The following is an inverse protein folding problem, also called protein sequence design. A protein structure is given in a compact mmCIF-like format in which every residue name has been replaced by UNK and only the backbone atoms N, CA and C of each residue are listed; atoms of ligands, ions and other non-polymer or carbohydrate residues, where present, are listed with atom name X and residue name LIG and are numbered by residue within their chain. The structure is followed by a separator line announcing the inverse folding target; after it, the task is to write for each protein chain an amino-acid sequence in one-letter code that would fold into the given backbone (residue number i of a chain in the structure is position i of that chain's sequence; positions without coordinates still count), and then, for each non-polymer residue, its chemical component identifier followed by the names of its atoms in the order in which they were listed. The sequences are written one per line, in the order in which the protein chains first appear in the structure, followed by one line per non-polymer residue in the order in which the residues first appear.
data_IF_211339660776
#
_entry.id   IF_211339660776
#
_cell.length_a   1.000
_cell.length_b   1.000
_cell.length_c   1.000
_cell.angle_alpha   90.00
_cell.angle_beta   90.00
_cell.angle_gamma   90.00
#
_symmetry.space_group_name_H-M   'P 1'
#
loop_
_entity.id
_entity.type
_entity.pdbx_description
1 polymer ?
#
# COMPACT_ATOMS: atom_id res chain seq x y z
N UNK A 1 -3.66 1.74 -24.54
CA UNK A 1 -2.69 3.08 -24.97
C UNK A 1 -3.66 4.65 -25.07
N UNK A 2 -3.35 5.45 -24.91
CA UNK A 2 -4.12 6.21 -25.22
C UNK A 2 -4.01 6.75 -26.81
N UNK A 3 -5.04 6.92 -27.23
CA UNK A 3 -5.41 7.20 -28.74
C UNK A 3 -4.79 8.96 -29.55
N UNK A 4 -4.15 8.80 -30.46
CA UNK A 4 -3.69 9.97 -31.17
C UNK A 4 -4.11 11.26 -30.87
N UNK A 5 -5.60 11.15 -31.18
CA UNK A 5 -5.87 12.34 -30.79
C UNK A 5 -6.10 13.61 -29.45
N UNK A 6 -6.37 11.71 -28.30
CA UNK A 6 -6.35 12.50 -26.82
C UNK A 6 -4.88 12.74 -26.85
N UNK A 7 -3.55 12.43 -27.10
CA UNK A 7 -2.73 12.26 -26.90
C UNK A 7 -2.20 14.44 -27.41
N UNK A 8 -2.84 14.36 -28.64
CA UNK A 8 -2.51 15.51 -29.51
C UNK A 8 -3.33 16.90 -28.37
N UNK A 9 -5.02 16.58 -28.09
CA UNK A 9 -5.91 17.31 -26.74
C UNK A 9 -4.88 17.52 -25.62
N UNK A 10 -4.21 16.50 -24.95
CA UNK A 10 -3.73 16.89 -23.90
C UNK A 10 -2.38 17.73 -24.11
N UNK A 11 -1.58 17.64 -24.90
CA UNK A 11 -0.34 18.71 -25.91
C UNK A 11 -0.77 19.80 -26.22
N UNK A 12 -2.23 19.87 -27.00
CA UNK A 12 -2.22 21.39 -27.81
C UNK A 12 -3.02 21.91 -27.28
N UNK A 13 -4.39 21.68 -26.44
CA UNK A 13 -5.22 22.44 -25.71
C UNK A 13 -4.55 23.23 -24.44
N UNK A 14 -4.80 24.29 -24.49
CA UNK A 14 -4.78 24.77 -23.10
C UNK A 14 -5.50 24.40 -22.02
N UNK A 15 -4.88 24.14 -20.97
CA UNK A 15 -5.31 23.62 -19.61
C UNK A 15 -5.78 22.24 -19.36
N UNK A 16 -6.17 21.59 -20.31
CA UNK A 16 -6.65 20.29 -20.97
C UNK A 16 -6.00 19.24 -20.33
N UNK A 17 -4.56 19.15 -20.25
CA UNK A 17 -3.78 18.20 -19.58
C UNK A 17 -4.15 18.27 -17.87
N UNK A 18 -4.29 19.45 -17.84
CA UNK A 18 -4.31 19.61 -16.02
C UNK A 18 -5.87 18.92 -15.42
N UNK A 19 -6.77 19.49 -16.46
CA UNK A 19 -8.48 19.14 -16.15
C UNK A 19 -8.84 17.84 -16.02
N UNK A 20 -7.65 16.88 -17.29
CA UNK A 20 -7.98 15.34 -17.40
C UNK A 20 -7.18 15.05 -16.34
N UNK A 21 -6.19 15.48 -15.81
CA UNK A 21 -5.94 15.17 -14.66
C UNK A 21 -6.42 15.12 -13.56
N UNK A 22 -7.54 16.39 -12.98
CA UNK A 22 -8.02 16.61 -12.32
C UNK A 22 -9.19 15.67 -12.18
N UNK A 23 -9.89 15.69 -13.39
CA UNK A 23 -10.95 14.84 -13.42
C UNK A 23 -10.66 12.97 -12.92
N UNK A 24 -9.49 12.61 -13.32
CA UNK A 24 -9.13 11.58 -13.61
C UNK A 24 -8.60 11.36 -12.03
N UNK A 25 -8.39 12.30 -11.44
CA UNK A 25 -8.26 12.23 -9.62
C UNK A 25 -8.94 11.98 -8.95
N UNK A 26 -10.27 13.18 -9.19
CA UNK A 26 -11.90 13.44 -8.77
C UNK A 26 -12.38 12.17 -8.79
N UNK A 27 -12.55 11.03 -10.09
CA UNK A 27 -13.44 10.27 -10.07
C UNK A 27 -12.65 9.14 -9.15
N UNK A 28 -11.24 8.70 -9.35
CA UNK A 28 -11.07 7.72 -8.66
C UNK A 28 -10.30 7.74 -7.22
N UNK A 29 -10.95 8.74 -6.28
CA UNK A 29 -11.20 9.44 -5.35
C UNK A 29 -11.99 9.68 -4.05
N UNK A 30 -12.99 10.34 -5.12
CA UNK A 30 -14.14 10.48 -4.34
C UNK A 30 -14.91 9.72 -3.78
N UNK A 31 -14.98 9.91 -2.47
CA UNK A 31 -15.98 8.79 -1.51
C UNK A 31 -15.06 7.61 -1.23
N UNK A 32 -14.13 7.45 -1.74
CA UNK A 32 -13.37 6.30 -1.58
C UNK A 32 -13.20 6.13 -0.37
N UNK A 33 -12.59 7.13 0.41
CA UNK A 33 -11.86 6.96 1.84
C UNK A 33 -12.51 6.53 2.35
N UNK A 34 -14.26 7.01 2.73
CA UNK A 34 -15.13 6.73 3.53
C UNK A 34 -15.68 5.57 3.13
N UNK A 35 -15.33 4.96 2.30
CA UNK A 35 -15.77 3.30 2.22
C UNK A 35 -14.75 2.21 2.53
N UNK A 36 -13.27 2.59 2.93
CA UNK A 36 -12.17 2.22 4.03
C UNK A 36 -12.72 2.23 5.33
N UNK A 37 -13.26 2.70 6.11
CA UNK A 37 -13.72 3.20 7.20
C UNK A 37 -14.45 1.48 7.97
N UNK A 38 -14.64 1.50 8.84
CA UNK A 38 -14.77 -0.20 9.83
C UNK A 38 -16.22 0.43 10.35
N UNK A 39 -17.11 -0.01 9.71
CA UNK A 39 -18.42 -0.06 10.81
C UNK A 39 -18.51 -0.77 11.60
N UNK A 40 -18.37 -0.41 13.15
CA UNK A 40 -18.77 -1.38 14.34
C UNK A 40 -19.93 -2.30 13.81
N UNK A 41 -21.04 -1.50 13.46
CA UNK A 41 -22.60 -2.38 13.36
C UNK A 41 -22.92 -2.96 12.31
N UNK A 42 -21.96 -2.90 11.27
CA UNK A 42 -22.09 -3.79 10.09
C UNK A 42 -22.08 -5.25 10.17
N UNK A 43 -22.74 -5.71 9.00
CA UNK A 43 -23.57 -7.19 9.56
C UNK A 43 -22.86 -8.34 9.01
N UNK A 44 -21.69 -7.97 8.44
CA UNK A 44 -20.90 -8.66 7.66
C UNK A 44 -19.37 -8.55 7.80
N UNK A 45 -18.85 -8.29 9.36
CA UNK A 45 -17.64 -7.43 9.13
C UNK A 45 -16.40 -8.31 8.51
N UNK A 46 -16.62 -9.47 8.55
CA UNK A 46 -15.47 -10.66 7.76
C UNK A 46 -14.64 -10.42 6.35
N UNK A 47 -15.97 -9.69 5.63
CA UNK A 47 -16.00 -9.78 4.13
C UNK A 47 -16.00 -8.53 3.73
N UNK A 48 -16.52 -7.44 4.20
CA UNK A 48 -16.68 -5.78 3.70
C UNK A 48 -17.13 -5.17 5.10
N UNK A 49 -16.53 -3.63 5.35
CA UNK A 49 -16.82 -3.11 6.09
C UNK A 49 -18.03 -2.15 6.37
N UNK A 50 -18.75 -1.94 4.92
CA UNK A 50 -19.62 -1.15 5.16
C UNK A 50 -20.45 -1.31 4.23
N UNK A 51 -21.64 -0.84 4.11
CA UNK A 51 -22.78 -0.60 2.91
C UNK A 51 -21.78 -0.41 1.34
N UNK A 52 -20.87 0.43 1.39
CA UNK A 52 -20.54 0.92 0.30
C UNK A 52 -18.97 -0.18 -0.35
N UNK A 53 -18.55 -0.01 1.03
CA UNK A 53 -17.32 -1.11 0.82
C UNK A 53 -18.27 -2.92 0.22
N UNK A 54 -19.16 -3.10 0.41
CA UNK A 54 -19.73 -4.29 0.01
C UNK A 54 -20.39 -4.27 -0.97
N UNK A 55 -20.91 -2.81 -1.54
CA UNK A 55 -21.44 -2.52 -3.40
C UNK A 55 -19.34 -3.04 -4.05
N UNK A 56 -18.94 -2.57 -3.90
CA UNK A 56 -17.57 -2.55 -4.70
C UNK A 56 -16.87 -4.47 -3.76
N UNK A 57 -17.38 -4.46 -3.42
CA UNK A 57 -16.76 -5.80 -3.47
C UNK A 57 -17.76 -6.46 -4.52
N UNK A 58 -18.98 -6.57 -4.53
CA UNK A 58 -20.23 -7.28 -5.23
C UNK A 58 -19.83 -6.95 -6.68
N UNK A 59 -19.17 -5.63 -6.95
CA UNK A 59 -19.03 -5.65 -8.34
C UNK A 59 -17.76 -5.92 -8.56
N UNK A 60 -16.45 -6.51 -8.03
CA UNK A 60 -15.35 -7.26 -8.06
C UNK A 60 -15.79 -8.39 -8.68
N UNK A 61 -16.46 -9.01 -7.30
CA UNK A 61 -17.00 -10.45 -7.75
C UNK A 61 -18.07 -10.74 -9.08
N UNK A 62 -18.35 -9.84 -9.79
CA UNK A 62 -19.46 -9.66 -10.65
C UNK A 62 -18.11 -9.50 -12.00
N UNK A 63 -17.49 -8.78 -11.84
CA UNK A 63 -16.12 -8.53 -12.99
C UNK A 63 -15.43 -9.85 -12.71
N UNK A 64 -14.98 -10.57 -11.58
CA UNK A 64 -14.35 -11.90 -12.09
C UNK A 64 -15.31 -13.21 -12.90
N UNK A 65 -16.73 -13.32 -12.55
CA UNK A 65 -17.03 -14.24 -12.60
C UNK A 65 -17.16 -13.94 -14.56
N UNK A 66 -17.37 -12.73 -14.69
CA UNK A 66 -17.35 -12.42 -16.37
C UNK A 66 -16.35 -12.75 -16.62
N UNK A 67 -14.92 -13.10 -16.05
CA UNK A 67 -13.77 -12.89 -16.84
C UNK A 67 -13.43 -14.66 -16.71
N UNK A 68 -13.83 -15.12 -16.04
CA UNK A 68 -13.77 -16.27 -15.84
C UNK A 68 -15.02 -17.13 -16.61
N UNK A 69 -16.04 -17.15 -17.18
CA UNK A 69 -16.64 -17.20 -18.15
C UNK A 69 -17.90 -17.93 -17.17
N UNK A 70 -18.01 -17.72 -16.12
CA UNK A 70 -19.25 -18.22 -14.94
C UNK A 70 -18.48 -19.50 -14.48
N UNK A 71 -17.27 -20.05 -14.14
CA UNK A 71 -16.98 -20.82 -13.75
C UNK A 71 -16.95 -20.65 -12.02
N UNK A 72 -17.26 -20.74 -11.24
CA UNK A 72 -17.82 -20.91 -10.03
C UNK A 72 -16.52 -21.70 -8.90
N UNK A 73 -16.35 -22.41 -9.54
CA UNK A 73 -15.43 -23.37 -8.80
C UNK A 73 -13.78 -22.47 -9.10
N UNK A 74 -13.63 -21.84 -9.78
CA UNK A 74 -12.61 -20.65 -10.03
C UNK A 74 -12.75 -19.59 -9.13
N UNK A 75 -14.35 -18.89 -9.06
CA UNK A 75 -14.75 -18.05 -8.24
C UNK A 75 -14.37 -18.27 -7.09
N UNK A 76 -14.75 -19.49 -6.62
CA UNK A 76 -14.53 -19.36 -4.92
C UNK A 76 -13.12 -19.62 -4.81
N UNK A 77 -12.52 -19.89 -5.49
CA UNK A 77 -10.92 -19.96 -5.21
C UNK A 77 -10.19 -18.54 -5.30
N UNK A 78 -10.72 -17.77 -6.31
CA UNK A 78 -9.62 -16.39 -6.44
C UNK A 78 -10.37 -15.53 -5.40
N UNK A 79 -11.78 -15.80 -4.88
CA UNK A 79 -12.55 -14.53 -4.04
C UNK A 79 -11.57 -14.28 -2.93
N UNK A 80 -11.16 -13.23 -2.56
CA UNK A 80 -10.63 -13.17 -1.21
C UNK A 80 -11.62 -12.93 -0.11
N UNK A 81 -11.06 -13.78 0.99
CA UNK A 81 -11.91 -13.92 2.52
C UNK A 81 -12.05 -12.73 3.26
N UNK A 82 -11.28 -11.75 2.93
CA UNK A 82 -11.21 -10.26 3.68
C UNK A 82 -11.86 -8.84 2.89
N UNK A 83 -12.36 -8.08 3.31
CA UNK A 83 -12.54 -6.49 2.35
C UNK A 83 -12.06 -6.15 1.41
N UNK A 84 -12.58 -5.95 0.45
CA UNK A 84 -11.61 -4.82 -0.59
C UNK A 84 -10.70 -3.60 0.02
N UNK A 85 -9.60 -3.62 -0.66
CA UNK A 85 -8.50 -2.62 -0.03
C UNK A 85 -8.24 -2.93 1.51
N UNK A 86 -7.73 -4.15 1.75
CA UNK A 86 -7.70 -5.05 2.75
C UNK A 86 -6.13 -5.20 2.58
N UNK A 87 -5.59 -5.58 1.65
CA UNK A 87 -4.61 -5.90 0.61
C UNK A 87 -4.07 -4.33 -0.69
N UNK A 88 -3.12 -4.38 -1.63
CA UNK A 88 -3.31 -3.19 -2.73
C UNK A 88 -4.42 -4.10 -3.83
N UNK A 89 -4.88 -2.73 -3.98
CA UNK A 89 -5.78 -2.85 -5.39
C UNK A 89 -4.97 -2.95 -6.35
N UNK A 90 -5.12 -4.13 -7.17
CA UNK A 90 -4.56 -4.06 -8.53
C UNK A 90 -5.72 -4.04 -9.94
N UNK A 91 -4.79 -3.44 -10.78
CA UNK A 91 -6.14 -3.62 -11.71
C UNK A 91 -5.94 -4.83 -12.83
N UNK A 92 -6.74 -5.32 -12.80
CA UNK A 92 -7.14 -6.54 -13.95
C UNK A 92 -6.53 -5.99 -15.25
N UNK A 93 -5.83 -7.08 -15.95
CA UNK A 93 -4.94 -6.95 -17.23
C UNK A 93 -4.78 -8.29 -17.76
N UNK A 94 -6.18 -8.91 -17.66
CA UNK A 94 -6.77 -10.22 -18.40
C UNK A 94 -6.13 -11.72 -17.66
N UNK A 95 -5.91 -11.06 -15.84
CA UNK A 95 -5.57 -12.19 -15.02
C UNK A 95 -6.30 -13.57 -15.12
N UNK A 96 -7.85 -12.87 -14.68
CA UNK A 96 -9.06 -13.83 -13.97
C UNK A 96 -9.18 -14.50 -15.52
N UNK A 97 -9.24 -13.86 -16.96
CA UNK A 97 -8.99 -14.74 -17.59
C UNK A 97 -8.15 -15.82 -18.30
N UNK A 98 -6.59 -15.31 -17.72
CA UNK A 98 -5.78 -16.23 -18.05
C UNK A 98 -6.05 -17.54 -17.72
N UNK A 99 -6.56 -17.33 -16.21
CA UNK A 99 -7.19 -18.67 -15.66
C UNK A 99 -7.72 -20.06 -16.39
N UNK A 100 -8.90 -19.66 -17.10
CA UNK A 100 -9.54 -20.58 -18.13
C UNK A 100 -9.46 -21.10 -18.78
N UNK A 101 -7.83 -20.71 -19.29
CA UNK A 101 -6.78 -21.59 -20.30
C UNK A 101 -6.38 -22.60 -20.16
N UNK A 102 -6.44 -23.90 -21.12
CA UNK A 102 -6.50 -25.02 -20.90
C UNK A 102 -4.88 -25.52 -20.35
N UNK A 103 -3.64 -24.55 -20.65
CA UNK A 103 -3.03 -24.17 -20.47
C UNK A 103 -2.34 -23.92 -19.30
N UNK A 104 -3.37 -23.65 -17.71
CA UNK A 104 -2.93 -22.78 -17.01
C UNK A 104 -3.81 -23.74 -15.62
N UNK A 105 -3.53 -23.82 -14.86
CA UNK A 105 -4.11 -24.63 -13.43
C UNK A 105 -3.61 -23.63 -12.26
N UNK A 106 -4.52 -23.30 -11.61
CA UNK A 106 -4.70 -22.65 -10.56
C UNK A 106 -4.68 -23.97 -9.11
N UNK A 107 -3.30 -23.88 -8.47
CA UNK A 107 -3.42 -24.54 -7.10
C UNK A 107 -3.20 -23.89 -6.12
N UNK A 108 -4.13 -24.08 -5.64
CA UNK A 108 -4.27 -23.53 -3.69
C UNK A 108 -3.75 -23.80 -2.56
N UNK A 109 -3.34 -24.96 -2.65
CA UNK A 109 -2.98 -26.23 -1.58
C UNK A 109 -1.44 -25.39 -1.33
N UNK A 110 -1.09 -25.34 0.19
CA UNK A 110 0.10 -24.73 0.66
C UNK A 110 1.03 -25.97 -0.21
N UNK A 111 2.60 -25.07 -0.43
CA UNK A 111 3.58 -25.96 -0.90
C UNK A 111 4.47 -26.31 0.46
N UNK A 112 4.51 -27.74 0.55
CA UNK A 112 5.30 -28.35 1.68
C UNK A 112 6.44 -28.69 1.11
N UNK A 113 7.54 -28.24 -0.22
CA UNK A 113 8.66 -28.38 -0.07
C UNK A 113 8.88 -28.23 -2.34
N UNK A 114 10.00 -27.35 -2.15
CA UNK A 114 10.66 -28.03 -3.77
C UNK A 114 11.49 -29.33 -3.86
N UNK A 115 11.09 -29.42 -5.10
CA UNK A 115 11.26 -31.15 -5.13
C UNK A 115 12.56 -30.98 -6.40
N UNK A 116 13.86 -31.75 -6.85
CA UNK A 116 14.02 -31.75 -7.73
C UNK A 116 13.75 -32.03 -9.40
N UNK A 117 12.62 -32.07 -9.36
CA UNK A 117 11.60 -32.25 -10.88
C UNK A 117 10.40 -30.91 -10.60
N UNK A 118 9.93 -30.44 -9.74
CA UNK A 118 9.11 -29.34 -9.24
C UNK A 118 8.92 -29.09 -7.77
N UNK A 119 7.08 -29.10 -7.52
CA UNK A 119 6.91 -28.34 -6.28
C UNK A 119 5.93 -29.81 -5.47
N UNK A 120 6.06 -30.15 -4.07
CA UNK A 120 4.72 -31.04 -3.61
C UNK A 120 4.16 -29.98 -3.21
N UNK A 121 2.97 -30.10 -2.90
CA UNK A 121 1.88 -29.37 -2.22
C UNK A 121 1.60 -30.08 -0.78
N UNK A 122 0.80 -29.83 -0.05
CA UNK A 122 0.61 -30.60 1.18
C UNK A 122 -0.26 -32.00 1.36
N UNK A 123 -1.12 -31.64 0.21
CA UNK A 123 -2.41 -32.53 0.10
C UNK A 123 -1.27 -34.25 -0.91
N UNK A 124 -0.19 -33.65 -0.70
CA UNK A 124 0.82 -34.29 -1.40
C UNK A 124 1.18 -34.79 -2.83
N UNK A 125 0.63 -33.94 -3.89
CA UNK A 125 0.41 -34.26 -5.17
C UNK A 125 1.62 -33.47 -5.69
N UNK A 126 2.58 -33.60 -6.26
CA UNK A 126 3.90 -33.23 -6.80
C UNK A 126 3.54 -32.41 -8.48
N UNK A 127 3.89 -31.28 -8.56
CA UNK A 127 3.76 -30.11 -9.97
C UNK A 127 5.06 -30.16 -10.72
N UNK A 128 5.21 -30.50 -11.44
CA UNK A 128 6.20 -30.86 -12.41
C UNK A 128 6.54 -29.59 -13.12
N UNK A 129 7.94 -29.03 -12.93
CA UNK A 129 7.59 -27.78 -13.69
C UNK A 129 9.59 -27.58 -13.95
N UNK A 130 9.86 -27.10 -14.97
CA UNK A 130 10.93 -26.73 -15.42
C UNK A 130 11.88 -25.27 -15.22
N UNK A 131 10.77 -24.52 -14.58
CA UNK A 131 11.05 -23.36 -14.63
C UNK A 131 10.38 -22.83 -12.90
N UNK A 132 10.64 -22.33 -11.99
CA UNK A 132 10.28 -21.61 -10.49
C UNK A 132 10.29 -20.40 -10.53
N UNK A 133 9.33 -19.43 -10.72
CA UNK A 133 9.54 -17.95 -10.62
C UNK A 133 8.93 -17.74 -9.00
N UNK A 134 9.41 -17.01 -8.31
CA UNK A 134 9.57 -16.75 -7.11
C UNK A 134 8.70 -15.49 -7.03
N UNK A 135 7.66 -15.20 -7.14
CA UNK A 135 6.49 -14.24 -6.60
C UNK A 135 6.03 -13.82 -5.35
N UNK A 136 6.96 -13.63 -4.28
CA UNK A 136 6.55 -13.92 -2.95
C UNK A 136 6.90 -12.92 -2.21
N UNK A 137 6.96 -11.80 -2.91
CA UNK A 137 7.11 -10.16 -2.08
C UNK A 137 8.22 -9.74 -2.17
N UNK A 138 8.17 -9.00 -0.75
CA UNK A 138 8.79 -8.16 -0.22
C UNK A 138 8.42 -7.77 0.96
N UNK A 139 9.90 -7.78 2.22
CA UNK A 139 9.65 -7.30 3.51
C UNK A 139 9.28 -5.94 3.57
N UNK A 140 8.29 -6.01 3.62
CA UNK A 140 7.88 -4.11 3.68
C UNK A 140 8.13 -3.72 5.46
N UNK A 141 7.76 -4.54 5.95
CA UNK A 141 7.63 -4.09 7.19
C UNK A 141 9.13 -3.49 7.96
N UNK A 142 10.25 -4.26 7.62
CA UNK A 142 11.40 -3.80 7.62
C UNK A 142 11.69 -2.30 6.86
N UNK A 143 10.99 -1.38 7.38
CA UNK A 143 11.73 0.14 7.34
C UNK A 143 12.83 0.19 7.26
N UNK A 144 13.49 0.64 5.91
CA UNK A 144 15.24 0.93 6.03
C UNK A 144 16.22 0.10 5.95
N UNK A 145 15.51 -1.64 6.32
CA UNK A 145 16.23 -2.73 6.41
C UNK A 145 18.01 -2.20 6.93
N UNK A 146 18.84 -2.68 6.29
CA UNK A 146 19.80 -2.05 6.92
C UNK A 146 20.42 -1.25 7.59
N UNK A 147 19.58 0.05 7.03
CA UNK A 147 19.84 1.47 6.92
C UNK A 147 19.48 1.90 8.64
N UNK A 148 18.59 0.90 8.94
CA UNK A 148 17.86 1.22 10.72
C UNK A 148 18.91 0.65 11.75
N UNK A 149 19.41 -0.27 11.07
CA UNK A 149 20.96 -0.68 12.17
C UNK A 149 22.68 0.42 11.64
N UNK A 150 22.67 0.94 10.50
CA UNK A 150 23.67 1.44 10.33
C UNK A 150 23.55 2.88 10.73
N UNK A 151 21.75 3.87 10.84
CA UNK A 151 21.78 5.16 11.35
C UNK A 151 21.69 5.58 13.08
N UNK A 152 22.83 6.07 13.14
CA UNK A 152 22.71 5.93 14.65
C UNK A 152 22.79 7.63 15.00
N UNK A 153 22.43 8.34 16.46
CA UNK A 153 22.59 9.20 16.49
C UNK A 153 24.11 9.41 17.49
N UNK A 154 23.78 10.97 18.31
CA UNK A 154 25.00 10.91 19.37
C UNK A 154 25.02 10.19 20.16
N UNK A 155 24.29 9.43 21.19
CA UNK A 155 24.48 8.45 21.69
C UNK A 155 24.67 7.11 21.46
N UNK A 156 24.68 7.07 19.89
CA UNK A 156 24.98 5.67 19.32
C UNK A 156 23.97 4.28 19.53
N UNK A 157 22.65 4.50 19.60
CA UNK A 157 21.51 4.44 19.53
C UNK A 157 20.76 4.24 17.90
N UNK A 158 20.85 3.14 17.61
CA UNK A 158 20.16 3.00 16.04
C UNK A 158 18.80 3.34 15.99
N UNK A 159 18.79 4.04 14.84
CA UNK A 159 17.07 4.07 14.19
C UNK A 159 16.10 2.95 14.40
N UNK A 160 16.55 1.72 14.01
CA UNK A 160 15.70 0.66 15.13
C UNK A 160 15.61 0.36 16.18
N UNK A 161 16.48 0.35 16.92
CA UNK A 161 16.55 0.88 18.81
C UNK A 161 15.14 2.02 18.79
N UNK A 162 15.30 3.14 18.21
CA UNK A 162 14.63 3.99 18.66
C UNK A 162 13.09 3.74 17.94
N UNK A 163 12.76 2.95 17.38
CA UNK A 163 11.52 2.30 17.14
C UNK A 163 11.10 1.08 17.31
N UNK A 164 12.05 0.81 18.49
CA UNK A 164 11.02 -0.68 19.36
C UNK A 164 11.37 -1.65 18.13
N UNK A 165 12.34 -2.09 17.08
CA UNK A 165 12.45 -2.75 16.23
C UNK A 165 11.58 -2.04 14.70
N UNK A 166 10.49 -3.18 14.82
CA UNK A 166 9.99 -2.88 13.82
C UNK A 166 8.52 -1.50 13.66
N UNK A 167 8.45 -1.04 15.15
CA UNK A 167 7.43 0.60 14.84
C UNK A 167 8.30 1.44 14.39
N UNK A 168 7.88 1.82 13.07
CA UNK A 168 8.31 3.15 12.64
C UNK A 168 7.92 4.05 12.76
N UNK A 169 8.50 5.39 13.72
CA UNK A 169 7.51 6.58 13.83
C UNK A 169 8.32 7.76 13.58
N UNK A 170 7.75 8.72 12.97
CA UNK A 170 7.76 9.78 12.49
C UNK A 170 6.93 11.19 12.53
N UNK A 171 7.28 12.23 12.59
CA UNK A 171 6.55 13.09 12.28
C UNK A 171 6.18 13.78 10.89
N UNK A 172 5.16 13.75 10.03
CA UNK A 172 4.85 13.96 9.08
C UNK A 172 5.57 13.22 7.83
N UNK A 173 6.20 11.85 8.57
CA UNK A 173 7.37 10.87 7.62
C UNK A 173 7.99 11.54 7.58
N UNK A 174 8.61 12.70 7.56
CA UNK A 174 9.95 13.24 7.86
C UNK A 174 10.83 13.04 8.94
N UNK A 175 10.71 13.75 9.99
CA UNK A 175 11.58 13.52 11.23
C UNK A 175 11.18 12.43 12.29
N UNK A 176 12.16 11.91 12.85
CA UNK A 176 12.51 11.24 14.37
C UNK A 176 12.70 11.86 14.99
N UNK A 177 12.51 11.64 16.58
CA UNK A 177 12.84 11.81 17.63
C UNK A 177 14.26 11.33 18.09
N UNK A 178 15.12 12.32 18.53
CA UNK A 178 16.57 11.85 18.69
C UNK A 178 17.66 11.46 17.95
N UNK A 179 17.20 11.93 16.57
CA UNK A 179 18.44 11.90 15.04
C UNK A 179 17.91 13.21 14.07
N UNK A 180 18.67 14.14 14.94
CA UNK A 180 18.97 15.55 14.57
C UNK A 180 19.74 15.73 12.94
N UNK A 181 19.02 16.51 12.60
CA UNK A 181 19.30 16.34 11.14
C UNK A 181 18.87 15.35 9.75
N UNK A 182 18.28 14.49 10.45
CA UNK A 182 17.98 13.24 9.54
C UNK A 182 16.67 13.80 9.08
N UNK A 183 16.36 13.41 7.97
CA UNK A 183 15.36 13.96 6.78
C UNK A 183 15.05 12.41 6.17
N UNK A 184 13.74 12.27 6.01
CA UNK A 184 13.53 11.22 5.47
C UNK A 184 12.16 11.52 4.85
N UNK A 185 12.43 10.56 3.57
CA UNK A 185 11.24 11.07 2.29
C UNK A 185 10.19 10.14 2.01
N UNK A 186 9.14 10.12 2.18
CA UNK A 186 8.57 8.75 1.92
C UNK A 186 8.39 8.17 3.56
N UNK A 187 9.00 8.63 4.63
CA UNK A 187 9.17 7.79 5.66
C UNK A 187 7.89 7.52 6.54
N UNK A 188 8.01 6.70 7.50
CA UNK A 188 6.94 6.31 8.55
C UNK A 188 5.43 7.10 8.23
N UNK A 189 4.72 6.31 8.39
CA UNK A 189 3.27 6.49 8.30
C UNK A 189 2.48 7.64 6.65
N UNK A 190 3.20 7.32 5.90
CA UNK A 190 2.95 8.01 4.77
C UNK A 190 2.73 7.18 3.44
N UNK A 191 2.53 5.86 3.99
CA UNK A 191 2.63 4.98 2.83
C UNK A 191 0.73 5.07 1.99
N UNK A 192 0.70 5.26 0.66
CA UNK A 192 -0.17 6.05 0.26
C UNK A 192 -1.26 4.76 -0.25
N UNK A 193 -2.11 4.34 0.81
CA UNK A 193 -2.54 3.16 -0.27
C UNK A 193 -3.64 3.45 -0.75
N UNK A 194 -4.33 4.18 -0.97
CA UNK A 194 -4.97 4.69 -2.06
C UNK A 194 -5.31 6.30 -2.28
N UNK A 195 -5.65 6.69 -3.56
CA UNK A 195 -6.29 8.35 -3.93
C UNK A 195 -4.46 8.78 -3.74
N UNK A 196 -4.71 10.02 -4.66
CA UNK A 196 -3.82 11.03 -4.24
C UNK A 196 -2.38 10.54 -5.17
N UNK A 197 -1.52 11.11 -5.25
CA UNK A 197 -0.01 10.61 -5.94
C UNK A 197 1.06 11.07 -4.87
N UNK A 198 1.96 9.73 -5.16
CA UNK A 198 3.04 9.51 -4.07
C UNK A 198 3.96 10.84 -4.17
N UNK A 199 3.91 11.44 -6.02
CA UNK A 199 5.01 12.60 -5.87
C UNK A 199 4.83 14.01 -5.63
N UNK A 200 3.32 14.08 -5.87
CA UNK A 200 2.59 15.02 -5.17
C UNK A 200 2.91 15.24 -3.31
N UNK A 201 2.70 14.21 -2.96
CA UNK A 201 3.06 13.55 -1.68
C UNK A 201 4.97 14.13 -1.40
N UNK A 202 5.69 13.35 -2.08
CA UNK A 202 7.27 13.95 -1.89
C UNK A 202 7.50 15.38 -2.41
N UNK A 203 6.93 15.76 -3.49
CA UNK A 203 7.00 16.69 -3.68
C UNK A 203 6.44 17.90 -2.22
N UNK A 204 5.41 17.84 -1.35
CA UNK A 204 5.08 18.23 -0.42
C UNK A 204 5.94 18.63 0.84
N UNK A 205 6.76 17.11 0.79
CA UNK A 205 7.54 17.09 1.98
C UNK A 205 9.26 18.00 1.80
N UNK A 206 9.50 17.18 0.55
CA UNK A 206 10.69 18.00 0.18
C UNK A 206 10.37 19.58 0.08
N UNK A 207 9.25 20.45 -0.01
CA UNK A 207 9.32 21.93 0.59
C UNK A 207 8.87 22.14 1.78
N UNK A 208 8.67 21.10 2.73
CA UNK A 208 8.82 21.42 4.22
C UNK A 208 10.25 21.06 4.55
N UNK A 209 11.02 19.98 4.07
CA UNK A 209 12.30 19.96 3.99
C UNK A 209 12.98 20.99 3.80
N UNK A 210 13.30 21.28 2.59
CA UNK A 210 13.64 23.10 1.57
C UNK A 210 13.48 24.24 2.77
N UNK A 211 11.96 24.36 3.55
CA UNK A 211 11.98 25.81 4.53
C UNK A 211 12.33 24.92 6.08
N UNK A 212 12.75 24.36 6.59
CA UNK A 212 13.85 23.52 7.23
C UNK A 212 15.14 24.05 7.29
N UNK A 213 15.63 23.47 6.19
CA UNK A 213 17.28 23.83 5.78
C UNK A 213 16.97 25.68 5.67
N UNK A 214 16.66 25.96 5.21
CA UNK A 214 16.41 27.84 4.70
C UNK A 214 16.64 28.62 6.21
N UNK A 215 15.53 28.06 7.16
CA UNK A 215 15.79 28.35 8.69
C UNK A 215 16.89 27.95 9.45
N UNK A 216 17.71 26.60 9.22
CA UNK A 216 18.95 26.39 9.70
C UNK A 216 19.95 27.06 9.55
N UNK A 217 19.56 27.69 8.02
CA UNK A 217 20.92 28.40 7.63
C UNK A 217 20.79 29.75 8.10
N UNK A 218 19.54 30.57 7.89
CA UNK A 218 19.85 31.67 7.76
C UNK A 218 19.53 32.18 9.47
N UNK A 219 18.81 30.94 10.34
CA UNK A 219 19.18 31.40 11.70
C UNK A 219 20.69 30.79 12.38
N UNK A 220 21.72 30.13 11.35
CA UNK A 220 22.74 29.75 11.48
C UNK A 220 22.61 28.58 13.22
N UNK A 221 21.82 27.97 12.81
CA UNK A 221 21.43 26.71 13.50
C UNK A 221 22.19 25.81 12.85
N UNK A 222 23.11 24.75 13.77
CA UNK A 222 23.66 23.14 13.46
C UNK A 222 23.06 22.31 13.66
N UNK A 223 22.15 22.43 14.43
CA UNK A 223 20.91 21.13 14.49
C UNK A 223 19.34 21.43 14.66
N UNK A 224 18.80 20.69 13.81
CA UNK A 224 17.06 21.03 14.09
C UNK A 224 16.49 19.22 14.37
N UNK A 225 15.56 19.65 14.99
CA UNK A 225 15.15 18.44 15.66
C UNK A 225 13.61 18.47 15.99
N UNK A 226 12.71 17.58 15.59
CA UNK A 226 11.03 17.55 15.91
C UNK A 226 10.90 17.68 17.47
N UNK A 227 10.44 18.03 17.95
CA UNK A 227 10.08 18.11 19.75
C UNK A 227 9.53 17.23 19.88
N UNK A 228 8.92 16.40 20.74
CA UNK A 228 8.51 15.30 21.49
C UNK A 228 6.86 15.48 21.16
N UNK A 229 6.60 16.39 21.77
CA UNK A 229 5.30 16.97 22.28
C UNK A 229 4.33 16.41 20.44
N UNK A 230 4.47 17.69 19.30
CA UNK A 230 3.99 17.49 18.48
C UNK A 230 4.41 16.14 17.50
N UNK A 231 5.55 15.68 17.51
CA UNK A 231 5.60 13.85 17.30
C UNK A 231 5.11 13.17 18.00
N UNK A 232 4.47 13.09 19.43
CA UNK A 232 4.01 11.79 19.36
C UNK A 232 1.83 12.09 19.43
N UNK A 233 2.19 13.58 19.34
CA UNK A 233 0.57 13.89 19.17
C UNK A 233 0.05 13.37 17.59
N UNK A 234 0.58 13.89 16.73
CA UNK A 234 0.50 13.33 15.51
C UNK A 234 0.61 12.11 15.53
N UNK A 235 1.59 11.53 16.29
CA UNK A 235 1.45 9.85 15.79
C UNK A 235 0.43 9.30 16.09
N UNK A 236 -0.16 9.63 17.07
CA UNK A 236 -1.09 9.36 18.51
C UNK A 236 -2.78 9.64 17.47
N UNK A 237 -2.72 10.88 16.51
CA UNK A 237 -4.16 11.19 15.86
C UNK A 237 -3.28 9.91 14.64
N UNK A 238 -2.53 9.80 14.01
CA UNK A 238 -2.31 8.51 12.93
C UNK A 238 -2.89 7.29 13.31
N UNK A 239 -2.44 7.04 14.51
CA UNK A 239 -3.11 5.79 15.21
C UNK A 239 -4.33 5.34 15.01
N UNK A 240 -5.05 6.48 15.93
CA UNK A 240 -6.38 6.98 16.34
C UNK A 240 -7.79 6.65 14.70
N UNK A 241 -6.73 7.27 13.77
CA UNK A 241 -7.37 7.07 12.36
C UNK A 241 -6.88 5.78 11.97
N UNK A 242 -5.74 4.87 12.05
CA UNK A 242 -5.24 3.69 11.32
C UNK A 242 -6.54 2.52 11.82
N UNK A 243 -6.48 2.95 13.12
CA UNK A 243 -7.22 1.52 13.84
C UNK A 243 -8.95 1.89 13.51
N UNK A 244 -9.05 2.75 12.62
CA UNK A 244 -10.75 2.65 11.95
C UNK A 244 -10.75 2.34 11.00
N UNK A 245 -9.35 1.60 9.93
CA UNK A 245 -9.48 1.73 8.84
C UNK A 245 -9.42 -0.22 8.46
N UNK A 246 -9.67 -0.39 7.32
CA UNK A 246 -9.80 -1.32 6.35
C UNK A 246 -8.54 -2.41 6.88
N UNK A 247 -7.04 -1.41 6.62
CA UNK A 247 -6.17 -2.24 7.08
C UNK A 247 -5.41 -2.69 8.34
N UNK A 248 -6.55 -2.19 9.59
CA UNK A 248 -6.24 -3.08 10.95
C UNK A 248 -7.52 -4.41 10.77
N UNK A 249 -7.94 -4.58 9.91
CA UNK A 249 -8.89 -6.03 10.03
C UNK A 249 -8.17 -7.50 10.17
N UNK A 250 -8.74 -7.93 10.99
CA UNK A 250 -8.20 -9.18 11.53
C UNK A 250 -7.75 -10.38 10.13
N UNK A 251 -8.33 -10.39 9.41
CA UNK A 251 -8.57 -11.06 8.03
C UNK A 251 -7.03 -10.95 7.28
N UNK A 252 -6.67 -9.87 7.40
CA UNK A 252 -5.58 -8.79 6.29
C UNK A 252 -4.71 -8.86 7.09
N UNK A 253 -3.53 -8.98 6.19
CA UNK A 253 -2.11 -8.68 6.51
C UNK A 253 -1.81 -8.18 5.30
N UNK A 254 -1.51 -7.09 5.82
CA UNK A 254 -0.78 -5.75 5.02
C UNK A 254 0.72 -5.11 5.12
N UNK A 255 1.20 -3.80 4.64
CA UNK A 255 2.23 -2.93 4.63
C UNK A 255 1.77 -1.67 5.05
N UNK A 256 0.66 -1.60 5.37
CA UNK A 256 0.31 -0.44 5.89
C UNK A 256 0.50 0.30 7.59
N UNK A 257 1.06 -0.40 7.98
CA UNK A 257 0.88 -0.06 9.87
C UNK A 257 2.13 0.84 9.85
#
# INVERSE_FOLDING_TARGET
RVAEGMKWTLKSIPFYAKWNRFLLFWAGSDGLHDSLHIDPNWATPEISLNAQNQQFRDDLIAHMRREMNGDENLLSKTTPPYPPYGKRMLRDNHWYRMLVRENVSLVTEPIRRVTPTGIETEDGKEHFCDVIVLATGFQTARMLGPLGEAVRNGNGETLRQSWNGDDPRAHLGVMTLRFPNLFMMYGPGTNLAHGGSIIFHMECQIRYIMQAFREMVEGGHQRMEVRTAPHDAYNAKLDAKHYSMVWTHQGVTNWYK
#
